data_IF_187317881500
#
_entry.id   IF_187317881500
#
_cell.length_a   1.000
_cell.length_b   1.000
_cell.length_c   1.000
_cell.angle_alpha   90.00
_cell.angle_beta   90.00
_cell.angle_gamma   90.00
#
_symmetry.space_group_name_H-M   'P 1'
#
loop_
_entity.id
_entity.type
_entity.pdbx_description
1 polymer ?
#
# COMPACT_ATOMS: atom_id res chain seq x y z
N UNK A 1 -11.21 -4.83 1.98
CA UNK A 1 -9.57 -4.53 1.82
C UNK A 1 -8.97 -5.89 2.28
N UNK A 2 -7.85 -6.41 1.65
CA UNK A 2 -6.74 -7.05 1.63
C UNK A 2 -5.07 -6.37 2.16
N UNK A 3 -5.06 -6.37 3.04
CA UNK A 3 -3.38 -6.26 3.57
C UNK A 3 -1.93 -7.20 3.18
N UNK A 4 -1.22 -7.10 3.00
CA UNK A 4 -0.31 -7.96 3.44
C UNK A 4 1.38 -7.63 3.13
N UNK A 5 2.42 -7.95 3.71
CA UNK A 5 3.95 -7.44 4.04
C UNK A 5 4.82 -8.59 4.08
N UNK A 6 5.40 -8.28 2.52
CA UNK A 6 6.49 -9.09 2.22
C UNK A 6 7.75 -8.72 2.92
N UNK A 7 8.79 -9.52 3.61
CA UNK A 7 10.26 -9.36 4.08
C UNK A 7 10.95 -10.23 3.27
N UNK A 8 11.91 -9.82 2.65
CA UNK A 8 12.82 -10.82 2.07
C UNK A 8 12.38 -11.95 1.20
N UNK A 9 11.29 -11.42 -0.24
CA UNK A 9 10.56 -12.45 -0.37
C UNK A 9 9.64 -13.22 0.49
N UNK A 10 9.58 -13.07 1.76
CA UNK A 10 8.54 -14.23 2.67
C UNK A 10 7.45 -13.24 2.71
N UNK A 11 6.54 -13.62 1.70
CA UNK A 11 4.77 -12.88 2.37
C UNK A 11 3.92 -13.60 3.47
N UNK A 12 2.87 -13.97 3.05
CA UNK A 12 2.28 -14.89 3.94
C UNK A 12 1.53 -14.27 5.28
N UNK A 13 1.31 -12.82 4.75
CA UNK A 13 0.86 -12.17 6.34
C UNK A 13 -0.57 -11.27 5.81
N UNK A 14 -1.06 -12.12 5.26
CA UNK A 14 -2.29 -11.59 5.02
C UNK A 14 -3.33 -11.10 6.20
N UNK A 15 -4.23 -10.26 5.75
CA UNK A 15 -5.31 -9.87 6.85
C UNK A 15 -6.32 -9.33 6.11
N UNK A 16 -7.63 -9.20 6.26
CA UNK A 16 -8.52 -9.23 5.26
C UNK A 16 -9.97 -8.75 6.62
N UNK A 17 -10.22 -7.27 5.55
CA UNK A 17 -10.79 -6.52 6.51
C UNK A 17 -12.29 -5.77 5.55
N UNK A 18 -13.31 -6.23 6.23
CA UNK A 18 -14.54 -5.64 5.73
C UNK A 18 -14.64 -4.16 5.93
N UNK A 19 -14.82 -3.22 5.40
CA UNK A 19 -14.89 -1.63 5.53
C UNK A 19 -16.44 -1.69 6.25
N UNK A 20 -16.26 -0.35 6.58
CA UNK A 20 -17.57 0.22 7.92
C UNK A 20 -18.45 0.92 7.14
N UNK A 21 -18.52 1.35 6.06
CA UNK A 21 -18.74 1.85 4.67
C UNK A 21 -18.60 1.10 3.45
N UNK A 22 -19.32 1.81 2.18
CA UNK A 22 -19.12 1.84 0.56
C UNK A 22 -18.15 2.24 0.02
N UNK A 23 -16.79 1.41 0.03
CA UNK A 23 -15.59 2.27 -1.01
C UNK A 23 -15.89 2.93 -2.03
N UNK A 24 -17.61 2.96 -2.83
CA UNK A 24 -17.04 2.88 -4.18
C UNK A 24 -18.23 4.07 -4.29
N UNK A 25 -18.32 4.86 -3.25
CA UNK A 25 -19.51 6.03 -3.46
C UNK A 25 -18.98 7.20 -2.82
N UNK A 26 -17.72 7.55 -1.84
CA UNK A 26 -16.94 8.33 -1.99
C UNK A 26 -15.17 8.54 -1.73
N UNK A 27 -14.27 8.80 -2.21
CA UNK A 27 -13.02 8.51 -1.70
C UNK A 27 -12.79 8.58 -0.13
N UNK A 28 -11.84 7.75 0.19
CA UNK A 28 -11.34 7.39 1.93
C UNK A 28 -9.79 7.73 1.50
N UNK A 29 -9.42 7.89 2.80
CA UNK A 29 -7.53 8.00 2.86
C UNK A 29 -7.24 6.76 3.26
N UNK A 30 -6.81 5.83 2.22
CA UNK A 30 -5.75 4.88 2.82
C UNK A 30 -4.12 5.62 2.89
N UNK A 31 -3.93 5.36 4.11
CA UNK A 31 -2.26 5.65 4.69
C UNK A 31 -1.45 4.80 5.50
N UNK A 32 0.01 4.12 4.63
CA UNK A 32 1.00 3.31 5.07
C UNK A 32 1.93 4.14 5.92
N UNK A 33 1.96 3.88 7.04
CA UNK A 33 3.66 4.47 7.70
C UNK A 33 4.32 3.76 8.60
N UNK A 34 5.14 3.38 7.70
CA UNK A 34 6.99 2.54 7.48
C UNK A 34 7.53 3.35 8.76
N UNK A 35 7.99 2.78 9.98
CA UNK A 35 8.67 3.60 11.07
C UNK A 35 9.91 2.15 11.44
N UNK A 36 10.86 3.03 11.73
CA UNK A 36 11.84 1.51 12.69
C UNK A 36 10.94 0.88 13.55
N UNK A 37 9.62 1.01 14.59
CA UNK A 37 9.29 0.16 15.22
C UNK A 37 8.00 -0.34 14.70
N UNK A 38 7.14 0.18 13.46
CA UNK A 38 5.72 -0.18 13.45
C UNK A 38 5.63 0.31 11.79
N UNK A 39 5.01 -0.88 10.97
CA UNK A 39 4.29 -0.47 9.98
C UNK A 39 2.70 -0.35 10.03
N UNK A 40 2.05 0.68 10.09
CA UNK A 40 1.03 1.28 10.59
C UNK A 40 0.49 1.12 9.37
N UNK A 41 -0.90 0.69 9.11
CA UNK A 41 -1.98 1.25 8.09
C UNK A 41 -3.00 1.49 8.57
N UNK A 42 -3.68 2.65 8.21
CA UNK A 42 -5.23 3.32 8.69
C UNK A 42 -5.87 3.46 7.44
N UNK A 43 -7.24 3.63 7.96
CA UNK A 43 -8.21 4.00 6.88
C UNK A 43 -8.85 5.58 7.25
N UNK A 44 -8.64 6.79 6.66
CA UNK A 44 -9.75 7.63 7.17
C UNK A 44 -9.11 8.24 8.68
N UNK A 45 -7.31 7.84 8.71
CA UNK A 45 -7.05 8.08 10.00
C UNK A 45 -7.40 7.09 11.35
N UNK A 46 -7.72 6.15 10.93
CA UNK A 46 -7.84 4.71 12.00
C UNK A 46 -7.11 3.95 11.43
N UNK A 47 -6.62 3.54 12.73
CA UNK A 47 -5.60 2.61 12.36
C UNK A 47 -6.06 0.93 12.19
N UNK A 48 -5.90 0.23 11.16
CA UNK A 48 -6.81 -1.27 10.86
C UNK A 48 -5.57 -2.24 11.09
N UNK A 49 -4.68 -1.75 10.60
CA UNK A 49 -3.13 -2.57 10.80
C UNK A 49 -2.08 -2.21 11.27
N UNK A 50 -1.19 -2.83 12.17
CA UNK A 50 0.04 -2.35 12.90
C UNK A 50 0.79 -3.86 13.00
N UNK A 51 2.17 -3.99 12.20
CA UNK A 51 2.85 -4.73 12.41
C UNK A 51 4.32 -4.33 13.39
N UNK A 52 4.36 -4.78 14.32
CA UNK A 52 5.38 -4.44 15.32
C UNK A 52 7.09 -5.04 14.86
N UNK A 53 7.94 -4.26 15.03
CA UNK A 53 9.49 -4.80 15.11
C UNK A 53 9.49 -5.51 15.75
N UNK A 54 9.79 -6.83 15.69
CA UNK A 54 9.77 -7.85 16.84
C UNK A 54 11.45 -8.67 15.70
N UNK A 55 12.32 -7.85 15.57
CA UNK A 55 13.79 -8.69 15.36
C UNK A 55 13.84 -9.34 16.07
N UNK A 56 14.46 -8.94 17.39
CA UNK A 56 14.57 -9.05 18.73
C UNK A 56 14.39 -10.41 19.04
N UNK A 57 12.80 -11.24 18.75
CA UNK A 57 12.38 -12.22 18.94
C UNK A 57 12.41 -13.22 17.67
N UNK A 58 12.74 -12.46 16.95
CA UNK A 58 13.37 -13.39 15.23
C UNK A 58 12.41 -13.24 14.41
N UNK A 59 11.68 -12.66 14.23
CA UNK A 59 10.67 -12.04 13.49
C UNK A 59 11.68 -10.85 12.71
N UNK A 60 11.44 -11.01 11.39
CA UNK A 60 12.32 -9.90 9.78
C UNK A 60 10.86 -9.26 10.16
N UNK A 61 11.77 -7.66 9.32
CA UNK A 61 11.15 -6.53 9.23
C UNK A 61 11.80 -5.55 8.72
N UNK A 62 10.60 -4.48 7.73
CA UNK A 62 10.83 -4.39 6.57
C UNK A 62 11.87 -2.59 6.50
N UNK A 63 13.37 -3.23 6.89
CA UNK A 63 13.72 -1.94 7.40
C UNK A 63 15.16 -1.76 6.22
N UNK A 64 15.53 -2.25 5.75
CA UNK A 64 16.90 -2.47 5.11
C UNK A 64 16.74 -2.00 3.35
N UNK A 65 15.71 -2.40 3.18
CA UNK A 65 15.27 -2.07 1.60
C UNK A 65 14.33 -0.99 1.51
N UNK A 66 15.24 0.44 0.38
CA UNK A 66 14.18 1.29 -0.07
C UNK A 66 12.49 0.59 -0.74
N UNK A 67 12.13 1.18 -0.77
CA UNK A 67 10.46 1.14 -1.17
C UNK A 67 10.32 1.90 -2.28
N UNK A 68 8.84 1.63 -3.54
CA UNK A 68 8.52 2.34 -4.52
C UNK A 68 7.24 2.39 -3.88
N UNK A 69 6.03 3.16 -4.22
CA UNK A 69 4.78 2.89 -4.21
C UNK A 69 4.29 3.13 -5.58
N UNK A 70 3.57 1.93 -5.39
CA UNK A 70 2.87 1.75 -7.31
C UNK A 70 1.45 1.42 -7.18
N UNK A 71 0.53 1.93 -8.31
CA UNK A 71 -0.65 1.41 -8.00
C UNK A 71 -1.01 0.81 -8.76
N UNK A 72 -1.69 0.13 -9.10
CA UNK A 72 -2.32 -0.76 -10.78
C UNK A 72 -3.69 -1.36 -10.14
N UNK A 73 -4.37 -1.35 -11.86
CA UNK A 73 -5.87 -2.14 -11.71
C UNK A 73 -5.66 -3.14 -12.77
N UNK A 74 -5.95 -4.52 -11.92
CA UNK A 74 -5.71 -5.44 -12.95
C UNK A 74 -6.33 -6.76 -12.30
N UNK A 75 -6.89 -7.58 -13.72
CA UNK A 75 -7.47 -8.83 -13.19
C UNK A 75 -6.67 -10.04 -12.73
N UNK A 76 -7.57 -10.45 -11.66
CA UNK A 76 -7.29 -11.81 -10.61
C UNK A 76 -8.05 -12.69 -10.27
N UNK A 77 -8.89 -13.60 -11.25
CA UNK A 77 -10.14 -14.19 -10.99
C UNK A 77 -9.79 -15.54 -10.77
N UNK A 78 -8.45 -15.64 -10.89
CA UNK A 78 -7.59 -16.75 -9.87
C UNK A 78 -8.12 -16.93 -8.52
N UNK A 79 -7.89 -16.14 -7.98
CA UNK A 79 -8.23 -16.10 -6.14
C UNK A 79 -9.10 -14.62 -5.77
N UNK A 80 -9.25 -13.59 -6.06
CA UNK A 80 -9.30 -12.21 -5.77
C UNK A 80 -11.05 -12.36 -5.02
N UNK A 81 -12.02 -13.12 -5.68
CA UNK A 81 -13.26 -12.74 -4.94
C UNK A 81 -13.68 -14.38 -5.22
N UNK A 82 -14.15 -14.68 -3.92
CA UNK A 82 -14.67 -15.92 -3.26
C UNK A 82 -13.43 -16.87 -3.57
N UNK A 83 -12.37 -16.50 -3.18
CA UNK A 83 -11.01 -17.48 -3.62
C UNK A 83 -11.38 -18.15 -5.06
N UNK A 84 -11.58 -17.44 -5.89
CA UNK A 84 -11.43 -17.63 -7.59
C UNK A 84 -12.89 -18.03 -7.94
N UNK A 85 -13.57 -18.35 -7.05
CA UNK A 85 -15.01 -18.78 -7.63
C UNK A 85 -15.79 -17.98 -8.06
N UNK A 86 -15.99 -16.51 -8.32
CA UNK A 86 -16.32 -15.65 -9.07
C UNK A 86 -15.44 -15.32 -9.99
N UNK A 87 -15.77 -15.42 -11.42
CA UNK A 87 -14.65 -14.64 -12.55
C UNK A 87 -15.09 -13.67 -12.53
N UNK A 88 -14.18 -12.61 -13.83
CA UNK A 88 -15.25 -11.15 -13.99
C UNK A 88 -15.90 -11.43 -15.06
N UNK A 89 -16.46 -10.63 -15.00
CA UNK A 89 -17.71 -10.66 -16.64
C UNK A 89 -17.33 -9.03 -16.66
N UNK A 90 -16.46 -9.48 -17.97
CA UNK A 90 -16.10 -8.29 -19.03
C UNK A 90 -17.17 -7.81 -19.47
N UNK A 91 -18.67 -7.52 -19.98
CA UNK A 91 -19.50 -7.13 -20.34
C UNK A 91 -19.71 -6.20 -19.66
N UNK A 92 -19.29 -6.31 -18.24
CA UNK A 92 -19.96 -4.71 -17.33
C UNK A 92 -18.08 -3.84 -17.64
N UNK A 93 -17.16 -4.02 -18.36
CA UNK A 93 -16.39 -3.21 -18.64
C UNK A 93 -16.78 -1.42 -19.23
N UNK A 94 -15.92 -0.51 -18.77
CA UNK A 94 -14.74 -0.56 -18.09
C UNK A 94 -14.81 -0.98 -16.96
N UNK A 95 -13.81 -1.17 -16.18
CA UNK A 95 -13.56 -0.82 -14.51
C UNK A 95 -12.87 -0.02 -14.28
N UNK A 96 -13.00 0.78 -13.29
CA UNK A 96 -12.72 2.22 -13.37
C UNK A 96 -12.35 2.55 -11.87
N UNK A 97 -10.98 2.72 -10.98
CA UNK A 97 -10.18 2.85 -9.86
C UNK A 97 -9.86 4.50 -10.06
N UNK A 98 -10.26 5.46 -9.20
CA UNK A 98 -10.40 6.66 -9.43
C UNK A 98 -9.50 6.72 -7.71
N UNK A 99 -8.13 7.80 -8.40
CA UNK A 99 -7.12 8.69 -7.39
C UNK A 99 -6.44 9.69 -6.95
N UNK A 100 -7.10 10.15 -5.77
CA UNK A 100 -6.50 11.21 -5.91
C UNK A 100 -5.81 11.74 -4.54
N UNK A 101 -5.16 13.14 -4.21
CA UNK A 101 -4.35 13.41 -2.97
C UNK A 101 -3.13 12.67 -2.43
N UNK A 102 -2.10 12.44 -3.68
CA UNK A 102 -1.18 11.54 -3.38
C UNK A 102 -0.59 12.64 -2.83
N UNK A 103 -0.09 11.89 -1.40
CA UNK A 103 1.19 12.12 -0.16
C UNK A 103 2.07 11.61 0.02
N UNK A 104 3.21 11.90 -0.01
CA UNK A 104 4.28 10.82 0.18
C UNK A 104 5.24 11.86 0.99
N UNK A 105 5.39 11.28 2.07
CA UNK A 105 6.52 12.34 3.34
C UNK A 105 7.49 10.88 3.73
N UNK A 106 8.49 10.78 2.91
CA UNK A 106 9.93 10.30 2.48
C UNK A 106 11.15 11.26 3.37
N UNK A 107 11.77 10.66 4.42
CA UNK A 107 12.88 11.12 4.26
C UNK A 107 13.84 10.24 3.48
N UNK A 108 14.68 11.08 2.35
CA UNK A 108 15.07 10.67 1.51
C UNK A 108 16.81 10.35 2.34
N UNK A 109 17.44 8.80 2.19
CA UNK A 109 18.33 8.31 2.27
C UNK A 109 19.14 9.08 1.93
N UNK A 110 20.02 10.38 2.15
CA UNK A 110 21.62 10.67 1.92
C UNK A 110 22.42 10.32 2.41
N UNK A 111 23.69 9.84 1.57
CA UNK A 111 24.80 9.07 2.47
C UNK A 111 26.01 10.39 3.35
N UNK A 112 24.88 11.43 3.38
CA UNK A 112 25.66 12.20 4.62
C UNK A 112 24.31 12.71 5.58
N UNK A 113 24.82 12.29 6.45
CA UNK A 113 23.81 12.59 7.89
C UNK A 113 22.82 13.68 8.14
N UNK A 114 21.35 13.64 8.40
CA UNK A 114 20.12 14.24 9.62
C UNK A 114 19.05 14.44 8.81
N UNK A 115 18.46 13.72 9.18
CA UNK A 115 16.57 13.59 9.05
C UNK A 115 16.01 14.69 9.35
N UNK A 116 15.79 15.91 8.39
CA UNK A 116 15.15 16.77 8.60
C UNK A 116 13.96 16.63 7.60
N UNK A 117 12.50 16.74 8.17
CA UNK A 117 11.12 16.55 7.92
C UNK A 117 11.49 17.84 6.87
N UNK A 118 11.72 17.77 5.45
CA UNK A 118 11.18 18.83 4.56
C UNK A 118 10.22 17.96 3.60
N UNK A 119 9.34 19.43 3.70
CA UNK A 119 8.05 19.47 2.29
C UNK A 119 9.12 18.96 1.10
N UNK A 120 8.94 18.05 0.61
CA UNK A 120 9.61 18.11 -0.86
C UNK A 120 8.82 18.81 -1.89
N UNK A 121 9.35 20.36 -2.07
CA UNK A 121 9.24 21.22 -2.86
C UNK A 121 9.38 20.12 -4.39
N UNK A 122 8.72 19.84 -5.31
CA UNK A 122 8.96 19.54 -6.73
C UNK A 122 10.23 18.99 -7.47
N UNK A 123 10.00 18.13 -8.17
CA UNK A 123 10.49 17.44 -9.09
C UNK A 123 10.75 16.54 -9.94
N UNK A 124 10.11 15.57 -9.14
CA UNK A 124 10.65 14.40 -10.70
C UNK A 124 9.25 13.75 -11.22
N UNK A 125 8.91 13.95 -12.47
CA UNK A 125 7.56 12.95 -12.84
C UNK A 125 8.01 12.18 -12.97
N UNK A 126 7.42 10.98 -12.55
CA UNK A 126 7.39 9.50 -13.29
C UNK A 126 6.05 9.52 -13.80
N UNK A 127 5.87 9.68 -15.55
CA UNK A 127 4.59 9.46 -15.42
C UNK A 127 4.96 8.12 -16.64
N UNK A 128 3.82 6.58 -16.14
CA UNK A 128 3.75 5.52 -17.36
C UNK A 128 2.47 5.26 -17.72
N UNK A 129 2.06 6.34 -18.47
CA UNK A 129 0.82 5.69 -19.01
C UNK A 129 0.74 3.94 -19.79
N UNK A 130 -0.33 3.29 -18.51
CA UNK A 130 -0.38 2.07 -19.30
C UNK A 130 -1.09 2.52 -20.67
N UNK A 131 -0.20 2.54 -22.16
CA UNK A 131 -1.31 2.55 -23.32
C UNK A 131 -1.22 1.19 -23.93
N UNK A 132 -2.73 0.81 -24.12
CA UNK A 132 -3.07 0.27 -25.45
C UNK A 132 -2.46 -1.40 -25.74
#
# INVERSE_FOLDING_TARGET
>A
MDSNIYIYGAGNKEQRFRLWFDPTLDFHTYTVTPSSRTVETSLDGIPIRQFNNLESRGVPYPKDQQMQIQCSLWEASDWATRGGHIKIDWSLAPFTASYRNFNVRASTWSRSSSCSNQPSSHKSWLTETLGR
#
